data_IF_605963429535
#
_entry.id   IF_605963429535
#
_cell.length_a   1.000
_cell.length_b   1.000
_cell.length_c   1.000
_cell.angle_alpha   90.00
_cell.angle_beta   90.00
_cell.angle_gamma   90.00
#
_symmetry.space_group_name_H-M   'P 1'
#
loop_
_entity.id
_entity.type
_entity.pdbx_description
1 polymer ?
#
# COMPACT_ATOMS: atom_id res chain seq x y z
N UNK A 1 -21.18 4.48 7.97
CA UNK A 1 -21.24 3.57 7.18
C UNK A 1 -19.93 3.54 6.36
N UNK A 2 -18.84 2.64 6.53
CA UNK A 2 -17.12 2.87 5.95
C UNK A 2 -17.34 2.62 5.11
N UNK A 3 -16.83 2.86 3.54
CA UNK A 3 -17.02 1.54 2.53
C UNK A 3 -15.74 1.48 2.27
N UNK A 4 -15.38 -0.34 1.74
CA UNK A 4 -14.11 -1.19 1.63
C UNK A 4 -14.19 -0.90 -0.05
N UNK A 5 -12.77 -0.51 -0.18
CA UNK A 5 -12.22 0.25 -1.67
C UNK A 5 -11.01 -0.83 -1.89
N UNK A 6 -11.26 -1.39 -2.89
CA UNK A 6 -10.20 -2.06 -3.62
C UNK A 6 -9.50 -1.05 -4.53
N UNK A 7 -7.92 -0.81 -4.26
CA UNK A 7 -7.22 0.16 -5.14
C UNK A 7 -5.87 -0.93 -5.94
N UNK A 8 -5.96 -0.71 -6.88
CA UNK A 8 -4.46 -1.16 -7.45
C UNK A 8 -3.56 -0.40 -9.13
N UNK A 9 -2.95 -0.41 -9.27
CA UNK A 9 -2.62 -0.66 -10.85
C UNK A 9 -2.40 -1.47 -11.14
N UNK A 10 -2.31 -2.08 -12.79
CA UNK A 10 -3.07 -3.34 -13.08
C UNK A 10 -2.16 -3.03 -14.71
N UNK A 11 -1.55 -4.16 -15.05
CA UNK A 11 -1.32 -4.12 -16.49
C UNK A 11 -2.74 -4.18 -17.34
N UNK A 12 -2.40 -4.16 -19.04
CA UNK A 12 -3.19 -4.65 -19.69
C UNK A 12 -3.74 -5.64 -19.70
N UNK A 13 -2.58 -7.19 -19.90
CA UNK A 13 -3.18 -8.02 -19.62
C UNK A 13 -3.47 -8.75 -17.56
N UNK A 14 -3.73 -7.72 -17.08
CA UNK A 14 -4.58 -8.17 -16.13
C UNK A 14 -3.41 -8.52 -14.42
N UNK A 15 -2.12 -7.84 -15.03
CA UNK A 15 -1.23 -8.27 -13.69
C UNK A 15 -1.03 -7.61 -13.25
N UNK A 16 -1.17 -7.37 -11.51
CA UNK A 16 -0.27 -6.53 -10.38
C UNK A 16 1.35 -6.46 -9.82
N UNK A 17 1.56 -7.44 -10.85
CA UNK A 17 2.79 -7.79 -9.94
C UNK A 17 3.72 -8.34 -11.42
N UNK A 18 5.14 -8.41 -11.45
CA UNK A 18 6.01 -8.91 -12.50
C UNK A 18 6.26 -10.41 -11.43
N UNK A 19 6.85 -11.24 -12.55
CA UNK A 19 6.76 -13.20 -12.07
C UNK A 19 7.77 -13.09 -10.86
N UNK A 20 8.61 -12.01 -10.11
CA UNK A 20 9.39 -12.24 -9.02
C UNK A 20 8.54 -11.46 -8.63
N UNK A 21 7.24 -11.03 -8.27
CA UNK A 21 6.70 -10.11 -7.12
C UNK A 21 6.49 -8.39 -7.20
N UNK A 22 7.64 -7.93 -7.70
CA UNK A 22 7.72 -6.54 -7.73
C UNK A 22 6.69 -5.79 -8.52
N UNK A 23 6.72 -4.07 -7.83
CA UNK A 23 5.59 -3.35 -8.50
C UNK A 23 6.69 -2.14 -8.58
N UNK A 24 7.75 -2.09 -9.17
CA UNK A 24 8.76 -1.18 -9.96
C UNK A 24 8.47 -0.84 -11.17
N UNK A 25 7.97 -1.90 -12.16
CA UNK A 25 7.71 -1.76 -13.38
C UNK A 25 6.76 -0.80 -13.88
N UNK A 26 5.66 -0.35 -12.75
CA UNK A 26 4.60 0.63 -13.16
C UNK A 26 5.24 1.74 -12.67
N UNK A 27 5.54 2.54 -14.01
CA UNK A 27 5.77 4.49 -14.37
C UNK A 27 4.59 5.16 -14.15
N UNK A 28 3.97 5.36 -12.98
CA UNK A 28 2.52 5.99 -13.36
C UNK A 28 2.84 7.67 -13.46
N UNK A 29 2.23 7.97 -14.56
CA UNK A 29 1.99 9.85 -14.60
C UNK A 29 1.65 10.41 -13.41
N UNK A 30 2.49 11.48 -13.47
CA UNK A 30 2.32 13.05 -11.95
C UNK A 30 0.75 12.92 -11.78
N UNK A 31 -0.14 13.11 -12.85
CA UNK A 31 -1.30 13.05 -12.62
C UNK A 31 -2.15 11.77 -11.97
N UNK A 32 -1.76 10.44 -12.33
CA UNK A 32 -2.35 9.36 -11.81
C UNK A 32 -1.70 9.07 -10.25
N UNK A 33 -0.64 9.91 -10.01
CA UNK A 33 0.42 9.90 -8.96
C UNK A 33 -0.54 11.06 -7.75
N UNK A 34 -0.60 11.89 -8.15
CA UNK A 34 -1.85 12.81 -7.48
C UNK A 34 -3.23 12.30 -6.98
N UNK A 35 -3.89 11.82 -8.41
CA UNK A 35 -4.84 11.26 -7.41
C UNK A 35 -4.74 9.86 -6.78
N UNK A 36 -3.97 9.59 -6.85
CA UNK A 36 -3.60 7.92 -5.70
C UNK A 36 -3.31 8.76 -4.26
N UNK A 37 -2.19 10.47 -4.11
CA UNK A 37 -2.33 10.98 -2.89
C UNK A 37 -3.35 11.67 -2.24
N UNK A 38 -4.24 11.72 -3.10
CA UNK A 38 -5.70 12.79 -2.75
C UNK A 38 -6.42 11.61 -1.97
N UNK A 39 -6.78 10.23 -2.87
CA UNK A 39 -7.03 8.79 -2.43
C UNK A 39 -6.96 9.02 -1.18
N UNK A 40 -5.91 8.30 -1.60
CA UNK A 40 -5.13 7.99 0.03
C UNK A 40 -5.05 8.62 1.60
N UNK A 41 -5.45 10.86 1.23
CA UNK A 41 -5.29 11.13 2.09
C UNK A 41 -6.89 11.17 2.70
N UNK A 42 -8.01 10.67 2.27
CA UNK A 42 -9.34 10.40 2.33
C UNK A 42 -9.56 8.94 3.10
N UNK A 43 -8.20 8.44 3.09
CA UNK A 43 -8.25 7.08 3.36
C UNK A 43 -8.27 6.77 5.27
N UNK A 44 -9.50 6.38 5.89
CA UNK A 44 -9.06 6.28 7.51
C UNK A 44 -8.08 4.95 7.99
N UNK A 45 -7.87 3.80 7.00
CA UNK A 45 -7.38 2.47 7.34
C UNK A 45 -6.82 1.70 5.90
N UNK A 46 -5.62 1.65 5.72
CA UNK A 46 -5.31 0.87 4.69
C UNK A 46 -5.01 -0.66 5.43
N UNK A 47 -5.40 -1.62 4.42
CA UNK A 47 -5.22 -3.20 4.80
C UNK A 47 -3.72 -3.46 3.32
N UNK A 48 -3.14 -4.37 4.13
CA UNK A 48 -2.48 -4.88 3.30
C UNK A 48 -2.00 -6.83 3.89
N UNK A 49 -2.24 -7.25 2.51
CA UNK A 49 -1.04 -8.57 2.65
C UNK A 49 0.30 -8.34 2.75
N UNK A 50 0.77 -8.99 4.06
CA UNK A 50 1.74 -9.13 4.21
C UNK A 50 3.40 -9.11 3.16
N UNK A 51 3.34 -9.76 2.15
CA UNK A 51 4.52 -9.37 0.69
C UNK A 51 4.50 -7.60 0.47
N UNK A 52 3.52 -7.69 0.15
CA UNK A 52 2.74 -5.86 -0.40
C UNK A 52 3.50 -5.34 0.86
N UNK A 53 3.06 -5.12 2.21
CA UNK A 53 3.41 -4.53 3.21
C UNK A 53 4.78 -4.54 2.70
N UNK A 54 5.70 -5.60 2.78
CA UNK A 54 6.68 -5.67 2.98
C UNK A 54 7.82 -4.86 1.69
N UNK A 55 7.39 -5.10 0.74
CA UNK A 55 7.78 -4.14 -0.63
C UNK A 55 7.66 -2.62 0.03
N UNK A 56 6.47 -2.54 0.11
CA UNK A 56 6.23 -1.05 0.19
C UNK A 56 6.93 -0.39 1.74
N UNK A 57 6.47 -0.87 2.81
CA UNK A 57 7.98 -0.93 3.79
C UNK A 57 8.86 -0.40 3.76
N UNK A 58 9.76 -1.52 2.69
CA UNK A 58 11.42 -1.23 2.67
C UNK A 58 11.84 0.06 1.96
N UNK A 59 10.39 0.79 1.16
CA UNK A 59 10.53 1.89 0.37
C UNK A 59 10.00 3.13 0.94
N UNK A 60 8.85 3.47 1.43
CA UNK A 60 8.19 4.86 1.61
C UNK A 60 8.84 5.24 3.12
N UNK A 61 9.04 4.34 3.90
CA UNK A 61 9.53 5.40 5.19
C UNK A 61 10.94 6.13 5.27
N UNK A 62 11.67 5.59 4.25
CA UNK A 62 13.03 6.59 3.52
C UNK A 62 12.96 6.47 2.08
N UNK A 63 11.82 6.97 1.56
CA UNK A 63 11.29 7.70 -0.18
C UNK A 63 12.12 9.04 -0.22
N UNK A 64 11.53 9.92 1.43
CA UNK A 64 11.67 11.64 1.24
C UNK A 64 13.44 11.96 1.61
N UNK A 65 14.06 10.40 2.04
CA UNK A 65 15.77 10.82 1.41
C UNK A 65 16.48 10.72 0.77
N UNK A 66 15.54 10.04 -0.40
CA UNK A 66 16.24 9.73 -1.64
C UNK A 66 16.46 10.85 -2.42
N UNK A 67 18.02 11.08 -3.25
CA UNK A 67 18.26 12.13 -3.61
C UNK A 67 17.60 13.40 -4.82
N UNK A 68 16.67 12.33 -5.12
CA UNK A 68 15.78 12.46 -6.75
C UNK A 68 14.26 12.89 -6.32
N UNK A 69 13.89 12.46 -4.84
CA UNK A 69 12.69 12.43 -4.81
C UNK A 69 11.59 13.59 -5.00
N UNK A 70 10.78 13.39 -5.78
CA UNK A 70 10.07 14.42 -6.16
C UNK A 70 8.70 15.00 -5.33
N UNK A 71 8.10 16.03 -5.30
CA UNK A 71 7.66 16.96 -4.00
C UNK A 71 6.36 15.62 -4.35
N UNK A 72 5.77 14.61 -5.02
CA UNK A 72 4.70 13.68 -5.29
C UNK A 72 4.75 12.47 -4.58
N UNK A 73 6.26 12.26 -4.84
CA UNK A 73 6.82 10.70 -3.84
C UNK A 73 7.10 11.17 -2.16
N UNK A 74 7.46 12.32 -1.60
CA UNK A 74 7.49 12.58 -0.57
C UNK A 74 6.14 12.75 0.28
N UNK A 75 5.60 13.51 -0.69
CA UNK A 75 3.69 13.59 -0.23
C UNK A 75 2.84 12.43 0.32
N UNK A 76 3.57 11.14 -0.91
CA UNK A 76 3.20 10.05 -0.24
C UNK A 76 3.28 9.44 0.55
N UNK A 77 5.18 9.57 0.35
CA UNK A 77 5.86 8.90 1.60
C UNK A 77 5.52 9.51 3.10
N UNK A 78 4.83 10.35 3.34
CA UNK A 78 4.45 11.44 4.46
C UNK A 78 2.80 10.55 4.39
N UNK A 79 2.13 10.36 3.73
CA UNK A 79 0.33 9.83 4.11
C UNK A 79 0.50 9.00 4.27
N UNK A 80 1.89 8.01 3.44
CA UNK A 80 1.49 6.33 3.85
C UNK A 80 2.20 6.14 4.95
N UNK A 81 3.18 6.95 5.64
CA UNK A 81 3.39 6.33 6.97
C UNK A 81 2.68 7.18 8.24
N UNK A 82 1.89 7.92 7.62
CA UNK A 82 1.34 8.27 9.07
C UNK A 82 -0.27 7.65 8.92
N UNK A 83 -0.68 6.81 8.13
CA UNK A 83 -1.87 6.18 7.83
C UNK A 83 -1.77 5.02 8.67
N UNK A 84 -2.92 4.70 9.39
CA UNK A 84 -3.03 3.64 9.92
C UNK A 84 -3.40 2.26 9.02
N UNK A 85 -2.52 0.93 9.30
CA UNK A 85 -2.23 0.10 8.52
C UNK A 85 -2.88 -0.91 9.52
N UNK A 86 -3.56 -2.05 8.94
CA UNK A 86 -3.41 -3.95 9.07
C UNK A 86 -3.08 -4.69 8.15
N UNK A 87 -2.23 -5.22 8.79
CA UNK A 87 -1.41 -6.68 7.79
C UNK A 87 -1.85 -7.88 7.94
N UNK A 88 -2.61 -8.51 7.09
CA UNK A 88 -2.86 -9.76 7.15
C UNK A 88 -1.37 -10.87 6.51
N UNK A 89 -1.74 -12.10 7.28
CA UNK A 89 -0.89 -12.87 7.21
C UNK A 89 -1.17 -14.24 7.42
N UNK A 90 -0.87 -15.40 6.41
CA UNK A 90 -0.64 -16.30 7.34
C UNK A 90 -0.07 -17.46 8.15
N UNK A 91 1.04 -16.90 8.37
CA UNK A 91 2.24 -16.91 9.24
C UNK A 91 1.97 -15.94 10.21
N UNK A 92 2.40 -15.98 11.60
CA UNK A 92 2.61 -15.41 12.65
C UNK A 92 4.48 -15.85 12.57
N UNK A 93 4.89 -14.59 12.80
CA UNK A 93 6.39 -14.36 12.73
C UNK A 93 6.39 -13.31 14.08
N UNK A 94 7.35 -13.59 14.96
CA UNK A 94 7.30 -13.42 16.66
C UNK A 94 7.59 -11.97 16.46
N UNK A 95 8.19 -11.71 15.52
CA UNK A 95 8.91 -10.16 15.61
C UNK A 95 8.56 -9.12 14.90
N UNK A 96 7.27 -9.10 14.22
CA UNK A 96 6.43 -7.56 13.90
C UNK A 96 6.82 -5.86 14.21
N UNK A 97 7.58 -5.93 14.90
CA UNK A 97 7.67 -4.60 14.82
C UNK A 97 7.00 -3.30 13.49
N UNK A 98 5.72 -3.01 14.13
CA UNK A 98 4.74 -2.29 12.83
C UNK A 98 3.50 -2.08 13.35
N UNK A 99 2.64 -2.21 12.26
CA UNK A 99 1.45 -2.05 12.48
C UNK A 99 0.92 -3.30 12.93
N UNK A 100 -0.96 -3.17 12.89
CA UNK A 100 -1.58 -4.16 13.39
C UNK A 100 -1.35 -5.32 12.53
N UNK A 101 -0.79 -6.39 13.25
CA UNK A 101 -0.79 -7.42 12.75
C UNK A 101 -2.07 -8.26 13.02
N UNK A 102 -3.31 -8.82 11.78
CA UNK A 102 -4.43 -9.81 12.10
C UNK A 102 -3.85 -11.04 11.59
N UNK A 103 -4.11 -12.17 12.19
CA UNK A 103 -4.06 -13.87 11.64
C UNK A 103 -5.70 -13.88 10.52
N UNK A 104 -5.72 -14.09 9.98
CA UNK A 104 -6.54 -14.70 9.18
C UNK A 104 -6.19 -16.16 8.56
N UNK A 105 -6.94 -17.28 8.77
CA UNK A 105 -7.25 -18.99 8.25
C UNK A 105 -8.05 -18.23 6.58
N UNK A 106 -8.45 -17.40 6.55
CA UNK A 106 -9.25 -17.64 5.17
C UNK A 106 -8.44 -16.20 4.16
N UNK A 107 -7.56 -15.96 4.49
CA UNK A 107 -6.55 -14.51 3.47
C UNK A 107 -6.24 -15.92 2.82
N UNK A 108 -6.76 -16.21 1.76
CA UNK A 108 -6.11 -16.52 0.52
C UNK A 108 -5.80 -15.47 -0.43
N UNK A 109 -4.50 -15.20 -0.54
CA UNK A 109 -3.68 -14.65 -0.86
C UNK A 109 -4.11 -12.57 -1.75
N UNK A 110 -4.08 -12.06 -0.26
CA UNK A 110 -4.69 -10.84 -0.06
C UNK A 110 -3.67 -10.23 -0.83
N UNK A 111 -3.50 -9.81 -2.02
CA UNK A 111 -2.07 -8.90 -2.97
C UNK A 111 -2.72 -7.80 -3.66
N UNK A 112 -3.59 -7.30 -2.51
CA UNK A 112 -4.46 -6.03 -3.26
C UNK A 112 -4.20 -5.15 -1.52
N UNK A 113 -3.93 -3.60 -1.81
CA UNK A 113 -4.61 -2.56 -0.88
C UNK A 113 -5.99 -2.99 -0.65
N UNK A 114 -6.12 -2.40 0.54
CA UNK A 114 -7.66 -2.44 0.60
C UNK A 114 -7.66 -1.22 1.38
N UNK A 115 -8.59 -0.10 0.87
CA UNK A 115 -8.70 1.17 1.36
C UNK A 115 -10.14 1.13 2.21
N UNK A 116 -10.20 1.77 3.59
CA UNK A 116 -11.49 1.62 4.16
C UNK A 116 -11.58 3.46 3.93
N UNK A 117 -12.72 3.89 2.73
CA UNK A 117 -12.67 5.02 3.29
C UNK A 117 -14.16 5.44 3.71
N UNK A 118 -13.55 6.98 4.82
CA UNK A 118 -15.19 7.49 5.30
C UNK A 118 -15.68 7.95 4.55
N UNK A 119 -17.30 8.21 4.34
CA UNK A 119 -18.16 9.29 3.47
C UNK A 119 -17.83 10.51 4.18
N UNK A 120 -17.63 11.16 4.24
CA UNK A 120 -18.10 12.58 4.53
C UNK A 120 -19.77 12.62 4.39
#
# INVERSE_FOLDING_TARGET
MGKLIYGFNVSVDGYIADAQGNIDWSEPSDELHQYWNDFARETALSFYGRRLYDLMSAYWPTAEQAPDATPLIVDFARIWCAMPKVVFSRSLESGAVGPRVAQSRRASSMRCTFAVSCPR
#
